data_IF_197274977876
#
_entry.id   IF_197274977876
#
_cell.length_a   1.000
_cell.length_b   1.000
_cell.length_c   1.000
_cell.angle_alpha   90.00
_cell.angle_beta   90.00
_cell.angle_gamma   90.00
#
_symmetry.space_group_name_H-M   'P 1'
#
loop_
_entity.id
_entity.type
_entity.pdbx_description
1 polymer ?
#
# COMPACT_ATOMS: atom_id res chain seq x y z
N UNK A 1 11.90 -12.55 -4.00
CA UNK A 1 10.60 -11.77 -4.63
C UNK A 1 10.41 -11.11 -5.79
N UNK A 2 11.84 -10.67 -6.51
CA UNK A 2 12.05 -10.01 -7.91
C UNK A 2 11.53 -11.25 -8.99
N UNK A 3 11.46 -12.51 -8.54
CA UNK A 3 11.65 -14.10 -9.77
C UNK A 3 9.77 -13.61 -9.70
N UNK A 4 9.04 -13.58 -8.35
CA UNK A 4 7.53 -13.73 -8.29
C UNK A 4 6.94 -12.42 -8.92
N UNK A 5 7.75 -11.57 -8.96
CA UNK A 5 7.32 -10.12 -10.02
C UNK A 5 8.16 -10.41 -11.66
N UNK A 6 8.41 -11.26 -11.63
CA UNK A 6 8.77 -11.67 -13.53
C UNK A 6 10.40 -10.82 -13.11
N UNK A 7 11.19 -10.33 -12.51
CA UNK A 7 12.24 -8.88 -12.77
C UNK A 7 13.36 -9.88 -12.44
N UNK A 8 13.06 -10.97 -13.23
CA UNK A 8 14.44 -12.10 -13.17
C UNK A 8 13.84 -13.45 -13.52
N UNK A 9 13.95 -13.07 -15.15
CA UNK A 9 13.70 -14.57 -15.83
C UNK A 9 14.63 -15.71 -15.52
N UNK A 10 15.86 -15.69 -15.51
CA UNK A 10 17.29 -16.59 -14.90
C UNK A 10 16.09 -17.46 -13.92
N UNK A 11 15.26 -16.88 -12.77
CA UNK A 11 15.02 -17.88 -11.65
C UNK A 11 13.43 -18.26 -11.69
N UNK A 12 12.76 -18.04 -12.72
CA UNK A 12 11.76 -18.92 -12.90
C UNK A 12 11.19 -20.42 -13.08
N UNK A 13 12.89 -20.86 -13.78
CA UNK A 13 12.47 -22.52 -13.85
C UNK A 13 12.58 -22.93 -12.32
N UNK A 14 13.36 -22.50 -11.60
CA UNK A 14 13.85 -22.45 -9.65
C UNK A 14 12.41 -22.20 -9.07
N UNK A 15 11.35 -21.79 -9.40
CA UNK A 15 10.20 -20.90 -8.40
C UNK A 15 9.15 -22.17 -8.32
N UNK A 16 9.25 -22.66 -6.90
CA UNK A 16 7.77 -23.46 -6.86
C UNK A 16 6.27 -22.77 -7.09
N UNK A 17 5.81 -24.07 -8.08
CA UNK A 17 4.45 -24.17 -8.75
C UNK A 17 3.27 -22.81 -8.19
N UNK A 18 3.63 -22.83 -6.53
CA UNK A 18 2.63 -22.26 -5.90
C UNK A 18 2.59 -20.35 -5.92
N UNK A 19 4.18 -20.03 -5.70
CA UNK A 19 4.38 -18.80 -6.33
C UNK A 19 4.64 -18.42 -7.86
N UNK A 20 4.04 -19.20 -8.73
CA UNK A 20 3.91 -18.10 -9.92
C UNK A 20 2.48 -18.58 -10.16
N UNK A 21 1.53 -19.32 -9.07
CA UNK A 21 0.02 -18.75 -8.85
C UNK A 21 -0.46 -17.70 -8.33
N UNK A 22 0.80 -17.12 -7.51
CA UNK A 22 0.75 -15.87 -6.64
C UNK A 22 1.09 -14.06 -7.31
N UNK A 23 -0.19 -14.36 -7.55
CA UNK A 23 0.17 -12.26 -8.12
C UNK A 23 -0.44 -11.66 -7.81
N UNK A 24 0.86 -11.09 -7.60
CA UNK A 24 0.35 -9.81 -6.70
C UNK A 24 0.11 -8.68 -6.93
N UNK A 25 0.07 -8.49 -8.63
CA UNK A 25 -0.99 -7.72 -9.43
C UNK A 25 -2.48 -7.68 -9.06
N UNK A 26 -2.75 -8.53 -8.71
CA UNK A 26 -4.38 -9.00 -8.00
C UNK A 26 -4.61 -8.76 -6.60
N UNK A 27 -3.60 -8.46 -5.67
CA UNK A 27 -3.44 -7.89 -4.20
C UNK A 27 -3.55 -6.42 -4.29
N UNK A 28 -4.77 -6.00 -3.90
CA UNK A 28 -4.56 -4.30 -3.60
C UNK A 28 -4.56 -4.26 -1.74
N UNK A 29 -3.17 -3.59 -2.17
CA UNK A 29 -2.53 -3.19 -0.91
C UNK A 29 -2.39 -1.82 -0.47
N UNK A 30 -3.66 -1.68 0.46
CA UNK A 30 -3.79 -0.23 0.82
C UNK A 30 -2.91 0.26 2.23
N UNK A 31 -1.77 1.20 2.27
CA UNK A 31 -1.43 1.93 3.08
C UNK A 31 -2.32 3.10 3.81
N UNK A 32 -2.66 2.62 5.16
CA UNK A 32 -3.43 3.63 5.48
C UNK A 32 -2.93 4.62 6.37
N UNK A 33 -2.65 5.67 6.90
CA UNK A 33 -2.36 6.41 7.63
C UNK A 33 -3.58 7.33 8.15
N UNK A 34 -3.52 7.47 9.67
CA UNK A 34 -4.65 7.98 10.69
C UNK A 34 -4.34 8.56 11.23
N UNK A 35 -4.69 10.00 11.19
CA UNK A 35 -4.31 11.29 11.94
C UNK A 35 -5.57 11.75 12.99
N UNK A 36 -5.10 12.02 14.23
CA UNK A 36 -6.15 12.31 15.26
C UNK A 36 -6.37 13.20 14.86
N UNK A 37 -5.43 14.80 15.19
CA UNK A 37 -6.38 16.33 15.05
C UNK A 37 -6.11 16.75 14.09
N UNK A 38 -5.37 16.38 12.48
CA UNK A 38 -5.25 17.00 11.45
C UNK A 38 -6.01 18.19 10.73
N UNK A 39 -6.83 19.30 11.02
CA UNK A 39 -7.62 19.75 9.50
C UNK A 39 -7.45 19.42 7.82
N UNK A 40 -8.27 19.14 7.38
CA UNK A 40 -8.07 18.17 6.18
C UNK A 40 -7.40 19.26 5.21
N UNK A 41 -7.34 20.26 5.64
CA UNK A 41 -6.49 21.37 4.41
C UNK A 41 -4.94 20.99 4.55
N UNK A 42 -4.09 19.78 5.74
CA UNK A 42 -3.01 19.71 6.00
C UNK A 42 -2.71 18.35 5.41
N UNK A 43 -4.05 17.34 4.94
CA UNK A 43 -3.86 16.32 4.17
C UNK A 43 -3.14 15.41 3.10
N UNK A 44 -3.22 17.14 2.12
CA UNK A 44 -2.61 17.24 0.77
C UNK A 44 -1.16 16.89 0.66
N UNK A 45 -0.09 17.77 1.96
CA UNK A 45 1.18 17.61 1.84
C UNK A 45 1.44 16.30 2.76
N UNK A 46 0.97 16.11 3.34
CA UNK A 46 1.08 14.82 3.98
C UNK A 46 1.10 13.55 3.04
N UNK A 47 -0.19 13.78 2.00
CA UNK A 47 -0.19 12.75 1.42
C UNK A 47 1.08 12.93 0.36
N UNK A 48 1.15 13.90 -0.13
CA UNK A 48 2.31 13.84 -1.41
C UNK A 48 3.32 13.24 -0.44
N UNK A 49 4.01 13.75 0.78
CA UNK A 49 5.37 12.97 1.52
C UNK A 49 4.97 11.79 1.67
N UNK A 50 3.94 11.52 1.89
CA UNK A 50 3.89 9.70 2.34
C UNK A 50 3.51 8.89 1.02
N UNK A 51 3.31 9.07 0.01
CA UNK A 51 3.52 8.61 -1.53
C UNK A 51 4.72 9.23 -1.86
N UNK A 52 5.41 9.75 -1.77
CA UNK A 52 7.06 10.05 -1.74
C UNK A 52 7.41 8.88 -0.76
N UNK A 53 7.74 8.88 0.06
CA UNK A 53 8.28 7.88 0.85
C UNK A 53 8.02 6.64 0.69
N UNK A 54 6.70 6.08 -0.02
CA UNK A 54 6.39 5.07 -0.15
C UNK A 54 6.74 4.77 -1.57
N UNK A 55 7.13 5.31 -2.65
CA UNK A 55 7.25 5.09 -4.03
C UNK A 55 8.38 4.19 -4.24
N UNK A 56 9.66 3.81 -3.71
CA UNK A 56 10.34 3.09 -3.97
C UNK A 56 9.43 1.40 -3.34
N UNK A 57 8.81 1.72 -2.37
CA UNK A 57 7.79 0.65 -1.72
C UNK A 57 6.71 -0.19 -2.59
N UNK A 58 6.01 0.58 -3.47
CA UNK A 58 5.53 0.66 -4.10
C UNK A 58 5.98 0.22 -5.37
N UNK A 59 6.94 0.46 -5.94
CA UNK A 59 7.30 0.14 -7.15
C UNK A 59 8.46 -1.24 -7.18
N UNK A 60 9.04 -1.33 -5.93
CA UNK A 60 9.65 -2.82 -5.40
C UNK A 60 8.72 -3.99 -5.24
N UNK A 61 7.67 -3.49 -4.70
CA UNK A 61 6.23 -4.70 -4.62
C UNK A 61 5.04 -4.97 -5.65
N UNK A 62 5.60 -3.95 -6.85
CA UNK A 62 4.63 -3.89 -7.76
C UNK A 62 2.82 -3.42 -7.65
N UNK A 63 2.59 -2.66 -6.49
CA UNK A 63 1.62 -1.97 -5.87
C UNK A 63 1.05 -1.18 -6.61
N UNK A 64 -0.63 -0.79 -6.94
CA UNK A 64 -1.41 -0.23 -7.36
C UNK A 64 -0.79 1.05 -7.07
N UNK A 65 -0.64 1.92 -8.78
CA UNK A 65 -0.62 3.49 -7.81
C UNK A 65 -1.40 4.03 -7.10
N UNK A 66 -1.29 5.05 -6.10
CA UNK A 66 -2.02 5.40 -5.20
C UNK A 66 -2.39 4.70 -4.06
N UNK A 67 -1.81 3.54 -3.78
CA UNK A 67 -1.73 2.57 -2.75
C UNK A 67 -1.52 3.62 -0.98
N UNK A 68 -1.30 4.90 -1.14
CA UNK A 68 -1.42 5.59 -0.21
C UNK A 68 -2.58 6.29 -0.04
N UNK A 69 -3.18 6.22 1.50
CA UNK A 69 -4.78 6.52 1.51
C UNK A 69 -4.35 7.52 3.24
N UNK A 70 -4.60 8.49 3.33
CA UNK A 70 -4.97 9.43 4.84
C UNK A 70 -5.83 9.60 5.06
N UNK A 71 -6.36 9.34 6.28
CA UNK A 71 -7.98 9.28 6.62
C UNK A 71 -7.30 10.47 7.85
N UNK A 72 -8.46 11.66 8.24
CA UNK A 72 -8.81 11.74 9.59
C UNK A 72 -9.51 10.95 10.22
N UNK A 73 -9.28 11.02 11.64
CA UNK A 73 -9.87 9.71 12.55
C UNK A 73 -11.79 9.86 12.05
N UNK A 74 -12.12 10.66 11.82
CA UNK A 74 -14.14 10.61 11.32
C UNK A 74 -13.82 9.95 10.18
N UNK A 75 -12.83 10.00 9.37
CA UNK A 75 -12.68 9.18 8.08
C UNK A 75 -12.69 7.88 8.60
N UNK A 76 -11.81 7.75 9.26
CA UNK A 76 -11.40 6.36 9.47
C UNK A 76 -12.23 5.43 10.55
N UNK A 77 -13.26 6.27 11.50
CA UNK A 77 -14.26 5.76 11.64
C UNK A 77 -15.21 5.31 11.21
N UNK A 78 -15.39 6.22 9.91
CA UNK A 78 -16.19 5.72 9.04
C UNK A 78 -16.12 4.53 7.98
N UNK A 79 -15.02 4.19 7.71
CA UNK A 79 -14.55 3.46 7.23
C UNK A 79 -14.31 2.20 8.07
N UNK A 80 -14.93 1.89 9.16
CA UNK A 80 -14.25 0.81 9.88
C UNK A 80 -13.05 0.51 10.34
N UNK A 81 -11.86 1.29 9.93
CA UNK A 81 -10.36 1.05 10.61
C UNK A 81 -9.85 1.43 11.38
N UNK A 82 -10.55 1.79 12.48
CA UNK A 82 -10.47 2.10 13.62
C UNK A 82 -11.83 2.15 14.92
N UNK A 83 -11.85 1.63 15.70
CA UNK A 83 -13.34 0.79 16.55
C UNK A 83 -13.42 2.59 17.42
N UNK A 84 -14.82 2.58 17.66
CA UNK A 84 -15.44 4.15 17.94
C UNK A 84 -15.35 4.29 19.81
N UNK A 85 -13.75 3.09 20.35
CA UNK A 85 -13.74 3.20 22.16
C UNK A 85 -12.59 3.94 22.01
N UNK A 86 -12.73 4.87 22.94
CA UNK A 86 -12.06 5.71 23.61
C UNK A 86 -10.81 6.64 23.21
#
# INVERSE_FOLDING_TARGET
MACVLGRHPQAEPELPCTFKKFRLSQIQVKFVLVTKDHTERALPPLKKALEKALRPTIRAWAFAPRSAIILNQALARKHGLIDTTS
#
